data_IF_970462586053
#
_entry.id   IF_970462586053
#
_cell.length_a   1.000
_cell.length_b   1.000
_cell.length_c   1.000
_cell.angle_alpha   90.00
_cell.angle_beta   90.00
_cell.angle_gamma   90.00
#
_symmetry.space_group_name_H-M   'P 1'
#
loop_
_entity.id
_entity.type
_entity.pdbx_description
1 polymer ?
#
# COMPACT_ATOMS: atom_id res chain seq x y z
N UNK A 1 -15.93 -1.47 13.06
CA UNK A 1 -16.21 -0.88 11.26
C UNK A 1 -16.77 -1.70 10.94
N UNK A 2 -17.85 -0.60 10.83
CA UNK A 2 -19.32 -0.99 9.72
C UNK A 2 -19.07 -1.76 8.69
N UNK A 3 -19.35 -2.43 8.06
CA UNK A 3 -19.62 -2.44 6.88
C UNK A 3 -18.14 -3.20 5.94
N UNK A 4 -16.53 -3.67 6.93
CA UNK A 4 -15.84 -4.39 7.03
C UNK A 4 -15.82 -6.06 7.26
N UNK A 5 -15.87 -6.67 6.21
CA UNK A 5 -16.05 -8.47 6.55
C UNK A 5 -14.99 -9.02 6.58
N UNK A 6 -13.91 -8.83 6.03
CA UNK A 6 -12.19 -9.70 5.88
C UNK A 6 -11.35 -9.20 7.00
N UNK A 7 -11.51 -7.54 7.30
CA UNK A 7 -10.71 -7.00 8.11
C UNK A 7 -11.13 -5.45 9.10
N UNK A 8 -10.49 -5.04 9.71
CA UNK A 8 -10.85 -3.90 10.58
C UNK A 8 -9.57 -3.25 10.23
N UNK A 9 -10.31 -1.67 10.58
CA UNK A 9 -9.36 -0.40 10.84
C UNK A 9 -9.51 0.23 11.76
N UNK A 10 -8.54 0.51 12.63
CA UNK A 10 -8.80 1.66 13.83
C UNK A 10 -8.05 2.77 13.13
N UNK A 11 -9.07 3.87 13.42
CA UNK A 11 -8.32 5.45 12.98
C UNK A 11 -7.27 5.99 13.85
N UNK A 12 -6.24 5.97 13.06
CA UNK A 12 -4.81 6.55 14.01
C UNK A 12 -4.72 8.27 13.61
N UNK A 13 -5.42 8.71 12.21
CA UNK A 13 -4.84 9.80 11.74
C UNK A 13 -5.39 10.66 10.80
N UNK A 14 -7.14 9.90 10.49
CA UNK A 14 -7.69 10.73 9.71
C UNK A 14 -8.85 11.54 10.62
N UNK A 15 -9.38 11.10 11.50
CA UNK A 15 -10.27 11.59 12.52
C UNK A 15 -9.57 11.87 13.58
N UNK A 16 -9.05 10.83 14.18
CA UNK A 16 -8.08 10.97 15.30
C UNK A 16 -6.76 11.35 15.05
N UNK A 17 -6.04 11.92 16.15
CA UNK A 17 -4.72 12.06 16.43
C UNK A 17 -4.31 10.87 17.14
N UNK A 18 -3.67 9.72 17.10
CA UNK A 18 -2.90 8.71 18.54
C UNK A 18 -1.81 9.26 18.75
N UNK A 19 -1.23 8.91 19.98
CA UNK A 19 0.48 8.94 19.36
C UNK A 19 0.52 7.58 19.22
N UNK A 20 1.89 7.85 18.95
CA UNK A 20 2.64 6.29 18.11
C UNK A 20 2.70 5.40 19.35
N UNK A 21 2.69 5.34 20.54
CA UNK A 21 2.69 4.31 21.56
C UNK A 21 1.10 3.86 21.57
N UNK A 22 0.11 4.38 21.48
CA UNK A 22 -0.70 3.29 20.80
C UNK A 22 -1.25 2.74 19.76
N UNK A 23 -0.94 3.37 18.91
CA UNK A 23 -0.74 2.63 17.22
C UNK A 23 0.19 1.17 17.55
N UNK A 24 1.15 1.21 18.51
CA UNK A 24 1.88 0.61 18.43
C UNK A 24 1.43 -0.84 19.24
N UNK A 25 0.32 -0.32 20.44
CA UNK A 25 -0.54 -1.53 21.45
C UNK A 25 -1.32 -1.68 20.48
N UNK A 26 -1.97 -0.99 19.77
CA UNK A 26 -3.07 -1.07 18.59
C UNK A 26 -2.11 -3.00 17.75
N UNK A 27 -1.13 -2.73 17.18
CA UNK A 27 -0.41 -3.46 16.62
C UNK A 27 -0.39 -4.58 17.56
N UNK A 28 0.27 -4.30 18.02
CA UNK A 28 0.94 -5.73 19.65
C UNK A 28 -0.55 -6.37 20.05
N UNK A 29 -1.59 -5.77 20.31
CA UNK A 29 -3.01 -6.45 20.51
C UNK A 29 -3.31 -7.22 19.44
N UNK A 30 -3.53 -6.43 18.00
CA UNK A 30 -4.06 -7.22 16.72
C UNK A 30 -2.90 -8.74 16.26
N UNK A 31 -1.98 -8.18 16.55
CA UNK A 31 -0.84 -9.52 16.27
C UNK A 31 -1.33 -10.92 17.27
N UNK A 32 -1.28 -10.04 18.54
CA UNK A 32 -1.27 -11.25 20.17
C UNK A 32 -2.80 -12.46 19.82
N UNK A 33 -3.47 -11.67 19.09
CA UNK A 33 -4.86 -12.11 18.89
C UNK A 33 -4.58 -12.97 17.28
N UNK A 34 -3.67 -13.13 16.85
CA UNK A 34 -2.71 -14.04 15.61
C UNK A 34 -3.57 -13.41 14.16
N UNK A 35 -3.72 -11.84 14.16
CA UNK A 35 -3.71 -11.42 13.14
C UNK A 35 -2.83 -10.42 12.04
N UNK A 36 -2.63 -10.52 11.16
CA UNK A 36 -2.06 -9.55 10.58
C UNK A 36 -2.15 -8.04 10.72
N UNK A 37 -1.22 -7.24 11.10
CA UNK A 37 -1.38 -5.93 11.49
C UNK A 37 -0.60 -5.32 10.27
N UNK A 38 -0.64 -4.08 9.65
CA UNK A 38 -0.18 -3.39 9.44
C UNK A 38 -0.72 -1.56 9.52
N UNK A 39 0.24 -0.35 9.35
CA UNK A 39 -0.11 0.46 9.48
C UNK A 39 -0.01 1.57 8.26
N UNK A 40 -1.17 1.99 7.58
CA UNK A 40 -1.15 2.74 6.50
C UNK A 40 -0.90 4.28 7.12
N UNK A 41 -0.98 5.20 5.51
CA UNK A 41 -1.02 6.57 6.18
C UNK A 41 -2.05 6.87 7.52
N UNK A 42 -3.26 6.42 7.49
CA UNK A 42 -4.53 6.93 8.44
C UNK A 42 -4.93 5.90 9.54
N UNK A 43 -4.49 4.36 9.13
CA UNK A 43 -5.24 3.58 9.25
C UNK A 43 -4.27 2.66 10.12
N UNK A 44 -4.44 1.88 11.36
CA UNK A 44 -3.75 0.56 11.52
C UNK A 44 -4.92 -0.67 10.80
N UNK A 45 -4.67 -1.54 10.49
CA UNK A 45 -5.46 -2.64 9.74
C UNK A 45 -5.42 -3.66 10.15
N UNK A 46 -5.81 -4.75 10.47
CA UNK A 46 -5.91 -6.36 11.01
C UNK A 46 -6.61 -7.19 10.29
N UNK A 47 -6.31 -8.26 9.71
CA UNK A 47 -6.98 -9.57 9.25
C UNK A 47 -6.35 -10.74 9.39
N UNK A 48 -7.06 -11.29 9.42
CA UNK A 48 -6.66 -12.96 9.61
C UNK A 48 -6.25 -13.57 7.97
N UNK A 49 -5.80 -14.58 7.95
CA UNK A 49 -5.52 -15.10 6.39
C UNK A 49 -4.45 -14.72 6.11
N UNK A 50 -3.89 -15.21 4.96
CA UNK A 50 -2.44 -14.95 3.83
C UNK A 50 -3.06 -13.70 3.06
N UNK A 51 -3.91 -13.66 2.75
CA UNK A 51 -4.56 -12.16 1.93
C UNK A 51 -3.73 -11.18 1.87
N UNK A 52 -3.00 -10.84 0.79
CA UNK A 52 -2.59 -9.18 0.70
C UNK A 52 -2.72 -8.24 -0.11
N UNK A 53 -2.27 -7.22 -0.36
CA UNK A 53 -1.87 -6.28 -2.01
C UNK A 53 -1.62 -7.08 -3.21
N UNK A 54 -0.46 -7.78 -2.86
CA UNK A 54 0.42 -8.81 -3.80
C UNK A 54 -0.94 -9.96 -4.46
N UNK A 55 -1.15 -10.32 -3.69
CA UNK A 55 -2.31 -12.13 -4.13
C UNK A 55 -3.50 -11.16 -4.24
N UNK A 56 -3.95 -10.01 -3.79
CA UNK A 56 -5.17 -9.33 -4.40
C UNK A 56 -4.94 -8.97 -6.23
N UNK A 57 -3.82 -8.27 -6.19
CA UNK A 57 -3.32 -7.53 -7.54
C UNK A 57 -3.33 -9.20 -8.75
N UNK A 58 -2.60 -10.13 -8.19
CA UNK A 58 -2.18 -11.54 -8.67
C UNK A 58 -3.82 -11.68 -9.09
N UNK A 59 -4.69 -11.81 -8.47
CA UNK A 59 -5.89 -12.37 -7.97
C UNK A 59 -6.78 -11.77 -8.96
N UNK A 60 -7.27 -10.36 -9.24
CA UNK A 60 -7.55 -9.43 -9.92
C UNK A 60 -7.16 -9.12 -11.62
N UNK A 61 -6.38 -9.50 -11.75
CA UNK A 61 -5.37 -9.48 -12.73
C UNK A 61 -5.86 -10.53 -13.80
N UNK A 62 -5.63 -11.50 -13.13
CA UNK A 62 -6.40 -13.12 -13.69
C UNK A 62 -8.03 -13.27 -13.77
N UNK A 63 -8.36 -12.55 -12.72
CA UNK A 63 -10.07 -13.14 -12.85
C UNK A 63 -10.29 -11.91 -14.04
N UNK A 64 -10.29 -10.79 -13.79
CA UNK A 64 -11.09 -9.41 -14.76
C UNK A 64 -9.93 -9.56 -16.20
N UNK A 65 -9.05 -10.01 -16.11
CA UNK A 65 -8.17 -9.36 -17.17
C UNK A 65 -7.23 -10.55 -18.29
N UNK A 66 -7.47 -11.89 -17.89
CA UNK A 66 -6.96 -12.95 -18.19
C UNK A 66 -5.90 -12.60 -18.83
N UNK A 67 -4.84 -11.87 -17.55
CA UNK A 67 -3.55 -11.94 -16.93
C UNK A 67 -2.77 -12.18 -15.96
N UNK A 68 -1.72 -13.36 -16.23
CA UNK A 68 -0.94 -13.18 -14.79
C UNK A 68 0.13 -12.70 -15.00
N UNK A 69 -0.17 -11.60 -13.43
CA UNK A 69 0.59 -10.53 -13.47
C UNK A 69 2.65 -10.46 -13.06
N UNK A 70 2.53 -11.61 -12.58
CA UNK A 70 4.28 -12.21 -12.55
C UNK A 70 4.76 -12.18 -13.84
N UNK A 71 4.05 -12.75 -15.38
CA UNK A 71 4.43 -12.67 -16.39
C UNK A 71 4.81 -11.64 -16.99
N UNK A 72 3.55 -10.51 -16.83
CA UNK A 72 3.90 -9.33 -17.23
C UNK A 72 4.27 -8.27 -16.53
N UNK A 73 4.95 -8.36 -15.31
CA UNK A 73 5.32 -7.01 -14.45
C UNK A 73 5.85 -6.03 -15.42
N UNK A 74 6.90 -5.90 -16.67
CA UNK A 74 7.35 -4.62 -17.09
C UNK A 74 5.85 -4.22 -17.58
N UNK A 75 4.78 -4.51 -17.85
CA UNK A 75 3.70 -3.70 -18.65
C UNK A 75 2.84 -3.24 -17.33
N UNK A 76 3.63 -3.20 -16.18
CA UNK A 76 2.33 -2.89 -14.96
C UNK A 76 3.34 -1.51 -14.02
N UNK A 77 2.24 -0.53 -13.42
CA UNK A 77 2.78 0.18 -12.57
C UNK A 77 2.52 0.20 -11.60
N UNK A 78 2.83 0.09 -10.11
CA UNK A 78 2.42 0.38 -8.87
C UNK A 78 2.71 1.77 -8.11
N UNK A 79 1.25 2.03 -7.91
CA UNK A 79 1.49 3.43 -7.10
C UNK A 79 1.50 3.56 -5.38
N UNK A 80 2.44 3.83 -4.58
CA UNK A 80 1.73 3.69 -2.91
C UNK A 80 2.33 4.86 -2.34
N UNK A 81 1.95 4.95 -0.92
CA UNK A 81 2.45 6.07 0.04
C UNK A 81 2.87 5.45 1.59
N UNK A 82 3.15 4.21 1.18
CA UNK A 82 3.28 3.97 2.83
C UNK A 82 3.86 2.69 3.34
N UNK A 83 3.82 2.14 4.27
CA UNK A 83 4.58 0.82 4.69
C UNK A 83 3.84 -0.71 4.69
N UNK A 84 2.67 -0.34 4.22
CA UNK A 84 2.03 -1.67 3.82
C UNK A 84 1.76 -1.67 1.96
N UNK A 85 2.33 -0.85 1.55
CA UNK A 85 3.40 -0.75 -0.06
C UNK A 85 4.39 -1.75 -0.15
N UNK A 86 4.78 -1.97 0.68
CA UNK A 86 6.31 -2.40 0.56
C UNK A 86 6.30 -3.36 0.19
N UNK A 87 5.63 -4.63 -0.10
CA UNK A 87 5.00 -5.95 -0.93
C UNK A 87 5.61 -5.57 -2.23
N UNK A 88 4.77 -4.43 -2.53
CA UNK A 88 4.24 -4.32 -3.77
C UNK A 88 5.39 -3.56 -4.41
N UNK A 89 5.93 -2.51 -3.82
CA UNK A 89 7.80 -2.27 -3.93
C UNK A 89 9.10 -3.08 -4.49
N UNK A 90 8.72 -3.73 -3.67
CA UNK A 90 9.84 -5.24 -3.59
C UNK A 90 9.27 -5.78 -5.35
N UNK A 91 8.63 -6.14 -5.09
CA UNK A 91 7.74 -7.38 -6.22
C UNK A 91 7.66 -6.34 -7.50
N UNK A 92 7.16 -5.05 -7.81
CA UNK A 92 6.97 -4.32 -9.22
C UNK A 92 8.42 -3.84 -9.16
N UNK A 93 8.54 -4.23 -10.63
CA UNK A 93 9.72 -3.48 -11.34
C UNK A 93 10.05 -2.13 -11.87
N UNK A 94 8.53 -1.32 -12.09
CA UNK A 94 8.19 -0.37 -11.90
C UNK A 94 6.83 0.45 -10.88
N UNK A 95 8.07 0.44 -9.61
CA UNK A 95 7.49 1.17 -8.29
C UNK A 95 7.48 2.83 -8.39
N UNK A 96 6.52 3.05 -7.61
CA UNK A 96 6.56 4.19 -7.26
C UNK A 96 5.91 5.31 -6.12
N UNK A 97 6.29 5.88 -5.46
CA UNK A 97 6.13 6.29 -3.96
C UNK A 97 5.72 7.83 -4.45
N UNK A 98 4.32 7.95 -3.87
CA UNK A 98 4.24 9.67 -3.66
C UNK A 98 4.75 10.36 -2.95
N UNK A 99 5.16 11.63 -3.14
CA UNK A 99 5.99 11.90 -2.23
C UNK A 99 6.26 12.06 -0.52
N UNK A 100 4.62 11.66 -0.60
CA UNK A 100 4.73 11.78 1.43
C UNK A 100 5.27 10.59 1.51
N UNK A 101 5.60 9.59 1.09
CA UNK A 101 6.47 8.36 1.39
C UNK A 101 7.81 8.43 2.17
N UNK A 102 8.06 9.61 1.94
CA UNK A 102 9.52 10.15 2.70
C UNK A 102 8.82 10.27 4.07
N UNK A 103 8.57 10.33 4.90
CA UNK A 103 8.19 9.83 6.50
C UNK A 103 8.07 8.56 6.80
N UNK A 104 7.62 7.92 5.72
CA UNK A 104 8.25 5.99 5.89
C UNK A 104 9.26 5.74 5.68
N UNK A 105 10.21 6.08 4.73
CA UNK A 105 11.48 6.06 4.27
C UNK A 105 12.35 5.24 5.18
N UNK A 106 12.19 5.67 6.70
CA UNK A 106 13.38 4.77 7.73
C UNK A 106 12.53 3.35 8.11
N UNK A 107 11.65 2.96 8.32
CA UNK A 107 10.26 2.14 8.13
C UNK A 107 9.95 1.01 7.22
N UNK A 108 11.20 1.45 5.87
CA UNK A 108 10.73 0.50 4.70
C UNK A 108 12.14 -0.45 4.26
N UNK A 109 12.34 -1.53 4.41
CA UNK A 109 12.92 -2.38 3.88
C UNK A 109 13.18 -2.12 2.37
N UNK A 110 12.28 -2.12 1.76
CA UNK A 110 11.53 -2.28 -0.08
C UNK A 110 11.16 -0.61 0.03
N UNK A 111 12.26 0.40 -1.02
CA UNK A 111 11.79 1.70 -1.35
C UNK A 111 11.10 1.29 -2.72
N UNK A 112 10.00 2.25 -3.09
CA UNK A 112 10.14 2.41 -4.81
C UNK A 112 11.21 2.89 -5.66
N UNK A 113 11.00 2.13 -6.94
CA UNK A 113 12.41 3.07 -7.53
C UNK A 113 12.34 3.93 -7.98
N UNK A 114 10.61 5.07 -7.88
CA UNK A 114 10.86 6.05 -8.16
C UNK A 114 9.98 6.86 -7.65
N UNK A 115 9.76 8.16 -7.05
CA UNK A 115 9.35 8.82 -6.13
C UNK A 115 8.77 10.35 -7.37
N UNK A 116 7.39 10.55 -6.51
CA UNK A 116 6.94 11.72 -7.27
C UNK A 116 6.94 13.16 -6.60
N UNK A 117 7.13 14.30 -7.43
CA UNK A 117 7.33 15.42 -6.54
C UNK A 117 6.31 15.58 -5.84
N UNK A 118 5.32 15.41 -6.28
CA UNK A 118 3.65 15.73 -5.74
C UNK A 118 3.46 14.97 -4.62
N UNK A 119 2.66 14.86 -3.99
CA UNK A 119 1.56 14.75 -2.43
C UNK A 119 0.59 14.05 -3.19
N UNK A 120 0.17 12.61 -2.53
CA UNK A 120 -1.37 11.60 -2.59
C UNK A 120 -1.39 12.32 -3.99
N UNK A 121 -2.53 12.88 -3.83
CA UNK A 121 -3.65 12.45 -5.19
C UNK A 121 -2.57 13.19 -6.69
N UNK A 122 -2.26 14.66 -5.98
CA UNK A 122 -1.58 15.30 -6.83
C UNK A 122 -0.16 14.33 -7.57
N UNK A 123 0.50 13.88 -6.47
CA UNK A 123 1.49 12.85 -7.67
C UNK A 123 1.01 11.81 -8.41
N UNK A 124 -0.51 11.28 -8.16
CA UNK A 124 -0.69 9.98 -8.64
C UNK A 124 -1.18 10.96 -10.08
N UNK A 125 -1.58 11.60 -9.68
CA UNK A 125 -2.34 12.38 -11.59
C UNK A 125 -0.50 12.93 -12.09
N UNK A 126 0.47 13.43 -11.43
CA UNK A 126 1.74 13.25 -12.25
C UNK A 126 2.21 12.47 -12.68
N UNK A 127 2.24 10.81 -12.17
CA UNK A 127 2.71 9.75 -12.70
C UNK A 127 1.69 9.36 -13.62
N UNK A 128 0.46 9.65 -13.78
CA UNK A 128 -1.23 9.15 -14.65
C UNK A 128 -0.32 10.13 -16.07
N UNK A 129 0.03 11.51 -15.70
CA UNK A 129 0.38 12.53 -16.90
C UNK A 129 1.97 11.77 -17.76
N UNK A 130 2.51 11.70 -16.80
CA UNK A 130 3.53 11.39 -17.20
C UNK A 130 3.51 9.64 -18.32
N UNK A 131 2.65 8.86 -17.93
CA UNK A 131 2.40 7.49 -18.28
C UNK A 131 2.22 8.47 -19.54
N UNK A 132 0.65 8.93 -19.98
CA UNK A 132 -0.26 9.11 -20.89
C UNK A 132 0.45 10.11 -21.91
N UNK A 133 1.94 10.93 -21.62
CA UNK A 133 2.47 11.13 -22.27
C UNK A 133 3.54 10.60 -23.38
N UNK A 134 3.77 9.46 -22.55
CA UNK A 134 4.55 8.53 -23.03
C UNK A 134 4.13 7.44 -24.22
N UNK A 135 2.86 7.35 -24.20
CA UNK A 135 2.14 6.69 -25.56
C UNK A 135 2.30 6.98 -26.85
N UNK A 136 2.48 6.49 -27.58
CA UNK A 136 2.36 6.68 -28.95
C UNK A 136 1.24 7.13 -28.81
#
# INVERSE_FOLDING_TARGET
SAGRECDIAVDHSEFTNLPQAQIDECVAIMKAAGMNATVSSIHINGWFGAHNKLEGARWITRELFDIDLDATLARWVYIGDSTNDQQMFEHMPHSVGVANIARFVPQLAHLPRYVTHGERGAGFAELARAILAARP
#
